data_IF_607324439336
#
_entry.id   IF_607324439336
#
_cell.length_a   1.000
_cell.length_b   1.000
_cell.length_c   1.000
_cell.angle_alpha   90.00
_cell.angle_beta   90.00
_cell.angle_gamma   90.00
#
_symmetry.space_group_name_H-M   'P 1'
#
loop_
_entity.id
_entity.type
_entity.pdbx_description
1 polymer ?
#
# COMPACT_ATOMS: atom_id res chain seq x y z
N UNK A 1 10.24 9.10 40.79
CA UNK A 1 10.44 10.14 39.78
C UNK A 1 10.12 9.76 38.76
N UNK A 2 9.78 9.73 38.12
CA UNK A 2 9.41 9.56 36.29
C UNK A 2 10.89 10.08 35.67
N UNK A 3 11.25 9.04 34.81
CA UNK A 3 12.40 9.33 33.74
C UNK A 3 11.84 10.42 32.94
N UNK A 4 12.39 11.61 32.82
CA UNK A 4 11.32 12.87 31.55
C UNK A 4 11.70 12.21 30.03
N UNK A 5 12.59 11.36 30.04
CA UNK A 5 12.79 10.94 28.43
C UNK A 5 11.08 9.93 28.47
N UNK A 6 10.13 9.36 28.84
CA UNK A 6 9.28 9.01 29.10
C UNK A 6 8.24 10.43 29.06
N UNK A 7 8.12 11.36 29.42
CA UNK A 7 7.26 12.40 28.98
C UNK A 7 6.74 12.18 27.84
N UNK A 8 7.63 12.52 26.63
CA UNK A 8 6.78 12.20 25.73
C UNK A 8 5.48 11.59 25.10
N UNK A 9 5.90 9.94 25.72
CA UNK A 9 4.88 8.62 25.28
C UNK A 9 3.55 9.36 26.06
N UNK A 10 3.14 10.17 26.88
CA UNK A 10 2.17 11.07 27.64
C UNK A 10 1.64 11.95 27.15
N UNK A 11 2.00 12.72 26.36
CA UNK A 11 1.45 13.47 25.13
C UNK A 11 0.15 12.89 24.55
N UNK A 12 -0.41 14.43 24.01
CA UNK A 12 -1.60 13.61 23.89
C UNK A 12 -1.60 13.23 21.94
N UNK A 13 -2.19 12.76 21.46
CA UNK A 13 -2.30 12.03 20.01
C UNK A 13 -2.08 13.58 19.10
N UNK A 14 -2.41 14.57 19.58
CA UNK A 14 -2.63 16.04 18.28
C UNK A 14 -1.54 16.05 18.89
N UNK A 15 -0.16 16.08 19.58
CA UNK A 15 1.38 15.99 19.23
C UNK A 15 2.19 15.74 17.92
N UNK A 16 1.39 14.53 17.61
CA UNK A 16 1.82 14.22 15.78
C UNK A 16 1.47 14.90 14.80
N UNK A 17 2.43 14.62 14.12
CA UNK A 17 2.39 15.26 12.75
C UNK A 17 1.07 15.14 11.85
N UNK A 18 0.57 15.79 11.25
CA UNK A 18 -0.89 15.69 10.75
C UNK A 18 -1.75 14.85 11.39
N UNK A 19 -1.84 15.15 12.46
CA UNK A 19 -2.82 14.77 13.24
C UNK A 19 -3.81 16.11 13.99
N UNK A 20 -4.76 15.90 13.55
CA UNK A 20 -5.65 17.58 13.25
C UNK A 20 -6.85 17.28 14.49
N UNK A 21 -7.71 18.29 14.31
CA UNK A 21 -9.15 18.28 15.01
C UNK A 21 -10.29 17.06 14.56
N UNK A 22 -9.96 16.45 13.02
CA UNK A 22 -10.90 15.31 12.39
C UNK A 22 -9.96 14.21 12.67
N UNK A 23 -8.96 14.14 13.21
CA UNK A 23 -8.24 12.82 12.85
C UNK A 23 -8.32 12.32 14.55
N UNK A 24 -7.64 13.30 15.41
CA UNK A 24 -8.10 12.97 16.77
C UNK A 24 -9.17 12.12 17.25
N UNK A 25 -10.26 12.45 17.40
CA UNK A 25 -11.27 11.01 17.67
C UNK A 25 -11.29 9.92 17.03
N UNK A 26 -11.05 9.59 15.64
CA UNK A 26 -10.94 8.74 14.96
C UNK A 26 -9.61 7.88 15.67
N UNK A 27 -8.73 8.41 16.49
CA UNK A 27 -7.33 8.01 16.61
C UNK A 27 -7.73 7.16 18.07
N UNK A 28 -8.46 8.51 18.99
CA UNK A 28 -9.51 7.83 20.36
C UNK A 28 -9.81 6.94 20.22
N UNK A 29 -10.93 6.72 19.57
CA UNK A 29 -12.05 5.26 19.36
C UNK A 29 -11.02 4.56 18.60
N UNK A 30 -9.77 4.33 17.98
CA UNK A 30 -9.14 3.14 17.52
C UNK A 30 -8.22 2.14 18.68
N UNK A 31 -7.39 3.59 19.70
CA UNK A 31 -6.50 3.04 20.43
C UNK A 31 -7.15 2.50 21.97
N UNK A 32 -8.52 3.21 21.90
CA UNK A 32 -9.28 3.51 23.61
C UNK A 32 -8.42 4.39 24.49
N UNK A 33 -8.08 5.21 24.00
CA UNK A 33 -7.02 5.94 24.90
C UNK A 33 -6.75 7.61 24.11
N UNK A 34 -5.94 8.33 25.01
CA UNK A 34 -5.76 9.68 24.46
C UNK A 34 -4.22 10.22 24.21
N UNK A 35 -3.39 9.55 24.51
CA UNK A 35 -1.88 9.30 24.71
C UNK A 35 -0.55 9.07 23.48
N UNK A 36 0.15 9.36 23.18
CA UNK A 36 1.04 8.60 22.26
C UNK A 36 1.72 6.87 22.93
N UNK A 37 1.28 6.52 24.18
CA UNK A 37 1.64 5.42 24.96
C UNK A 37 0.48 4.66 24.33
N UNK A 38 -0.96 5.17 23.85
CA UNK A 38 -2.20 4.11 23.74
C UNK A 38 -1.89 3.85 22.40
N UNK A 39 -1.89 4.84 21.50
CA UNK A 39 -1.29 4.59 19.75
C UNK A 39 0.07 3.14 19.92
N UNK A 40 1.06 3.45 20.55
CA UNK A 40 2.41 2.69 20.50
C UNK A 40 2.16 1.34 21.04
N UNK A 41 0.79 0.85 22.07
CA UNK A 41 -0.05 -0.23 22.20
C UNK A 41 -1.15 -0.86 21.49
N UNK A 42 -1.36 -0.19 20.50
CA UNK A 42 -2.32 -0.82 19.33
C UNK A 42 -1.49 -1.39 18.40
N UNK A 43 -1.31 -2.76 18.67
CA UNK A 43 -0.12 -3.66 18.16
C UNK A 43 -1.09 -4.50 16.69
N UNK A 44 0.01 -4.59 15.73
CA UNK A 44 -0.67 -5.18 14.36
C UNK A 44 -1.09 -6.73 14.67
N UNK A 45 -2.17 -6.98 14.04
CA UNK A 45 -2.88 -8.42 14.36
C UNK A 45 -2.61 -9.28 13.49
N UNK A 46 -1.63 -9.09 12.33
CA UNK A 46 -1.34 -9.95 11.27
C UNK A 46 0.14 -9.07 10.72
N UNK A 47 0.84 -9.85 10.03
CA UNK A 47 1.92 -9.15 9.43
C UNK A 47 1.49 -9.64 7.44
N UNK A 48 2.07 -8.49 6.66
CA UNK A 48 1.70 -9.07 5.70
C UNK A 48 3.54 -9.05 4.74
N UNK A 49 3.68 -10.25 3.93
CA UNK A 49 4.74 -10.40 2.97
C UNK A 49 4.68 -9.79 2.08
N UNK A 50 5.51 -8.70 2.00
CA UNK A 50 5.58 -8.43 0.83
C UNK A 50 7.08 -8.36 -0.05
N UNK A 51 7.74 -9.53 0.12
CA UNK A 51 8.77 -9.84 -0.65
C UNK A 51 8.13 -10.12 -2.06
N UNK A 52 8.99 -9.63 -3.34
CA UNK A 52 8.88 -10.13 -4.64
C UNK A 52 8.70 -11.41 -4.78
N UNK A 53 7.31 -11.29 -5.69
CA UNK A 53 7.80 -13.17 -6.35
C UNK A 53 8.55 -13.48 -7.44
N UNK A 54 8.87 -14.46 -7.78
CA UNK A 54 10.36 -15.04 -8.47
C UNK A 54 9.31 -14.69 -9.74
N UNK A 55 8.26 -15.12 -9.80
CA UNK A 55 7.72 -15.05 -11.70
C UNK A 55 5.95 -14.85 -11.11
N UNK A 56 5.05 -14.34 -11.99
CA UNK A 56 3.21 -14.31 -12.12
C UNK A 56 3.19 -15.39 -11.89
N UNK A 57 3.50 -16.91 -12.35
CA UNK A 57 3.12 -18.04 -12.24
C UNK A 57 3.09 -18.68 -10.94
N UNK A 58 4.00 -17.65 -9.73
CA UNK A 58 3.45 -18.05 -8.35
C UNK A 58 2.99 -17.38 -7.60
N UNK A 59 2.03 -16.54 -8.49
CA UNK A 59 1.06 -15.14 -7.54
C UNK A 59 -0.44 -16.67 -7.70
N UNK A 60 -1.21 -16.06 -6.46
CA UNK A 60 -2.26 -16.68 -5.84
C UNK A 60 -3.49 -15.64 -5.86
N UNK A 61 -4.50 -16.09 -6.55
CA UNK A 61 -5.76 -15.34 -6.89
C UNK A 61 -6.50 -15.61 -5.49
N UNK A 62 -6.84 -14.02 -5.21
CA UNK A 62 -7.11 -13.60 -4.10
C UNK A 62 -6.62 -13.58 -2.42
N UNK A 63 -4.85 -13.48 -2.82
CA UNK A 63 -4.06 -13.43 -2.10
C UNK A 63 -3.06 -11.63 -2.50
N UNK A 64 -2.20 -11.27 -1.16
CA UNK A 64 -1.89 -9.94 -1.98
C UNK A 64 -0.31 -10.66 -2.96
N UNK A 65 0.02 -10.16 -3.68
CA UNK A 65 1.56 -10.52 -4.25
C UNK A 65 2.55 -9.34 -4.73
N UNK A 66 3.66 -9.45 -4.36
CA UNK A 66 4.52 -8.13 -4.84
C UNK A 66 5.43 -9.11 -5.87
N UNK A 67 4.99 -8.47 -7.64
CA UNK A 67 5.82 -8.92 -8.67
C UNK A 67 6.47 -7.72 -9.27
N UNK A 68 7.37 -8.48 -9.99
CA UNK A 68 8.39 -7.78 -11.18
C UNK A 68 8.34 -7.91 -12.31
N UNK A 69 7.88 -6.95 -13.16
CA UNK A 69 7.60 -6.98 -14.62
C UNK A 69 7.80 -5.95 -15.51
N UNK A 70 8.26 -6.15 -16.82
CA UNK A 70 8.42 -5.36 -17.89
C UNK A 70 7.03 -4.54 -17.89
N UNK A 71 7.03 -3.38 -18.44
CA UNK A 71 5.98 -2.75 -19.04
C UNK A 71 5.75 -3.01 -20.52
N UNK A 72 4.65 -4.02 -20.78
CA UNK A 72 4.79 -4.22 -22.30
C UNK A 72 3.74 -3.90 -23.28
N UNK A 73 2.58 -3.37 -22.92
CA UNK A 73 1.57 -2.62 -23.34
C UNK A 73 0.66 -1.42 -22.01
N UNK A 74 0.59 -0.26 -22.86
CA UNK A 74 -1.00 0.40 -21.80
C UNK A 74 -1.65 0.71 -23.13
N UNK A 75 -3.06 0.16 -22.19
CA UNK A 75 -4.40 0.05 -23.36
C UNK A 75 -5.13 1.77 -22.40
N UNK A 76 -5.46 2.59 -23.23
CA UNK A 76 -6.09 3.55 -22.52
C UNK A 76 -8.13 2.70 -22.53
N UNK A 77 -8.61 3.20 -21.79
CA UNK A 77 -10.00 3.08 -21.11
C UNK A 77 -10.77 3.33 -22.75
N UNK A 78 -11.86 2.47 -22.92
CA UNK A 78 -13.03 2.91 -24.09
C UNK A 78 -14.20 4.09 -23.91
N UNK A 79 -13.96 3.68 -22.66
CA UNK A 79 -14.96 4.63 -22.04
C UNK A 79 -14.77 5.14 -20.71
N UNK A 80 -15.62 5.92 -19.69
CA UNK A 80 -15.32 6.39 -18.54
C UNK A 80 -15.56 5.57 -17.36
N UNK A 81 -16.22 3.92 -17.97
CA UNK A 81 -16.39 3.09 -16.92
C UNK A 81 -15.40 1.99 -16.72
N UNK A 82 -14.52 1.88 -18.16
CA UNK A 82 -13.71 0.73 -18.35
C UNK A 82 -12.31 1.55 -17.74
N UNK A 83 -11.76 0.50 -17.20
CA UNK A 83 -9.90 0.97 -16.84
C UNK A 83 -9.09 1.17 -17.54
N UNK A 84 -8.00 1.56 -17.21
CA UNK A 84 -6.65 2.03 -17.92
C UNK A 84 -6.45 0.31 -17.53
N UNK A 85 -5.54 -0.11 -18.45
CA UNK A 85 -4.90 -1.33 -18.43
C UNK A 85 -3.40 -1.72 -19.10
N UNK A 86 -2.66 -2.10 -17.82
CA UNK A 86 -1.39 -2.01 -18.18
C UNK A 86 -0.71 -3.50 -18.49
N UNK A 87 -0.38 -4.12 -19.02
CA UNK A 87 -0.07 -4.93 -18.93
C UNK A 87 1.86 -5.48 -18.48
N UNK A 88 2.06 -6.10 -17.73
CA UNK A 88 3.33 -6.38 -17.56
C UNK A 88 3.46 -7.73 -17.77
N UNK A 89 4.56 -7.95 -18.32
CA UNK A 89 5.69 -9.74 -18.48
C UNK A 89 6.65 -9.93 -17.88
N UNK A 90 6.99 -10.89 -17.69
CA UNK A 90 8.05 -12.02 -16.91
C UNK A 90 8.44 -13.23 -17.85
N UNK A 91 9.02 -13.86 -17.43
CA UNK A 91 9.31 -15.15 -18.08
C UNK A 91 8.32 -16.43 -18.11
N UNK A 92 7.33 -16.29 -17.06
CA UNK A 92 5.87 -16.81 -17.07
C UNK A 92 4.54 -16.60 -18.08
N UNK A 93 4.28 -14.98 -18.26
CA UNK A 93 3.54 -14.81 -18.93
C UNK A 93 3.16 -13.22 -18.93
N UNK A 94 1.77 -13.09 -18.85
CA UNK A 94 1.28 -11.59 -18.95
C UNK A 94 0.43 -11.74 -17.04
N UNK A 95 1.13 -10.41 -16.62
CA UNK A 95 -0.20 -9.87 -15.56
C UNK A 95 -0.56 -8.49 -15.63
N UNK A 96 -2.17 -8.31 -15.71
CA UNK A 96 -3.01 -7.02 -16.19
C UNK A 96 -3.18 -6.05 -15.23
N UNK A 97 -2.53 -4.68 -14.64
CA UNK A 97 -2.77 -4.31 -14.03
C UNK A 97 -3.96 -3.32 -14.41
N UNK A 98 -5.58 -2.84 -13.45
CA UNK A 98 -6.73 -2.08 -13.96
C UNK A 98 -6.39 -0.89 -13.03
N UNK A 99 -6.62 -0.04 -13.82
CA UNK A 99 -6.82 1.80 -12.82
C UNK A 99 -8.01 1.94 -13.20
N UNK A 100 -9.00 2.28 -13.06
CA UNK A 100 -10.34 2.76 -13.08
C UNK A 100 -10.37 4.57 -12.50
N UNK A 101 -10.56 5.61 -13.59
CA UNK A 101 -10.54 6.92 -12.82
C UNK A 101 -9.31 7.15 -12.81
N UNK A 102 -7.92 7.32 -13.40
CA UNK A 102 -6.55 7.12 -13.30
C UNK A 102 -6.50 8.69 -14.16
N UNK A 103 -5.62 9.30 -14.14
CA UNK A 103 -5.47 10.04 -14.90
C UNK A 103 -4.55 9.67 -16.05
N UNK A 104 -4.57 10.15 -17.17
CA UNK A 104 -3.82 9.78 -18.25
C UNK A 104 -2.36 10.04 -18.51
N UNK A 105 -1.89 11.61 -17.99
CA UNK A 105 -0.44 11.40 -17.94
C UNK A 105 0.00 11.22 -17.08
N UNK A 106 -0.50 10.50 -16.07
CA UNK A 106 0.18 9.51 -14.86
C UNK A 106 0.36 8.65 -15.46
N UNK A 107 -0.50 7.59 -16.15
CA UNK A 107 -0.53 6.68 -16.58
C UNK A 107 0.58 6.42 -17.34
N UNK A 108 0.79 7.36 -18.69
CA UNK A 108 1.83 7.32 -19.00
C UNK A 108 3.22 7.58 -18.42
N UNK A 109 3.49 8.58 -17.32
CA UNK A 109 4.69 8.71 -17.32
C UNK A 109 4.77 7.56 -15.99
N UNK A 110 4.00 6.83 -15.36
CA UNK A 110 4.17 5.71 -14.35
C UNK A 110 4.79 4.57 -15.40
N UNK A 111 4.18 4.20 -16.69
CA UNK A 111 4.18 2.74 -17.46
C UNK A 111 5.13 2.80 -18.80
N UNK A 112 6.05 3.96 -18.85
CA UNK A 112 6.64 3.49 -20.18
C UNK A 112 6.56 2.08 -20.35
N UNK A 113 6.69 2.11 -21.75
CA UNK A 113 6.67 0.05 -22.75
C UNK A 113 8.27 0.20 -22.24
N UNK A 114 8.71 -0.96 -21.91
CA UNK A 114 10.00 -1.25 -22.06
C UNK A 114 10.38 -1.06 -20.46
N UNK A 115 9.64 -0.14 -19.45
CA UNK A 115 10.32 0.49 -18.08
C UNK A 115 9.77 -0.93 -16.86
N UNK A 116 10.89 -1.17 -16.73
CA UNK A 116 10.37 -2.54 -15.13
C UNK A 116 9.70 -2.21 -14.16
N UNK A 117 8.76 -2.64 -13.52
CA UNK A 117 7.90 -2.16 -12.37
C UNK A 117 8.20 -3.24 -11.46
N UNK A 118 7.55 -3.03 -10.06
CA UNK A 118 7.65 -3.41 -9.28
C UNK A 118 6.41 -3.20 -8.44
N UNK A 119 5.03 -3.70 -8.81
CA UNK A 119 4.22 -3.77 -8.21
C UNK A 119 3.44 -4.77 -7.22
N UNK A 120 2.58 -4.25 -6.03
CA UNK A 120 2.22 -5.05 -5.10
C UNK A 120 0.81 -4.77 -4.91
N UNK A 121 -0.41 -5.57 -4.75
CA UNK A 121 -1.37 -5.75 -4.74
C UNK A 121 -2.54 -7.01 -4.27
N UNK A 122 -3.80 -7.35 -4.13
CA UNK A 122 -4.30 -8.65 -4.08
C UNK A 122 -4.29 -8.30 -6.25
N UNK A 123 -4.21 -9.95 -6.33
CA UNK A 123 -4.28 -10.95 -7.28
C UNK A 123 -5.79 -11.33 -7.40
N UNK A 124 -6.04 -11.05 -8.26
CA UNK A 124 -7.72 -11.35 -8.98
C UNK A 124 -7.54 -11.74 -10.07
N UNK A 125 -8.40 -12.95 -10.59
CA UNK A 125 -8.35 -13.32 -12.01
C UNK A 125 -10.05 -13.08 -12.33
N UNK A 126 -9.64 -12.47 -13.58
CA UNK A 126 -10.78 -11.81 -14.41
C UNK A 126 -10.67 -12.42 -16.22
N UNK A 127 -11.69 -13.06 -16.46
CA UNK A 127 -11.24 -14.24 -17.56
C UNK A 127 -10.50 -14.84 -17.86
N UNK A 128 -9.92 -15.78 -16.84
CA UNK A 128 -8.79 -16.54 -17.01
C UNK A 128 -7.21 -15.91 -16.93
N UNK A 129 -7.29 -14.56 -17.06
CA UNK A 129 -5.81 -13.81 -16.44
C UNK A 129 -5.83 -13.06 -15.22
N UNK A 130 -4.63 -13.20 -14.66
CA UNK A 130 -4.60 -12.81 -13.31
C UNK A 130 -4.13 -11.45 -13.47
N UNK A 131 -4.73 -10.69 -12.74
CA UNK A 131 -5.07 -8.82 -13.24
C UNK A 131 -5.02 -8.41 -11.19
N UNK A 132 -4.26 -7.33 -11.26
CA UNK A 132 -4.01 -6.19 -9.96
C UNK A 132 -4.83 -5.09 -10.39
N UNK A 133 -5.94 -5.24 -9.54
CA UNK A 133 -7.15 -4.01 -9.61
C UNK A 133 -6.61 -2.94 -8.37
N UNK A 134 -6.07 -1.67 -9.02
CA UNK A 134 -5.67 -0.57 -7.86
C UNK A 134 -4.38 -1.17 -6.94
N UNK A 135 -3.00 -1.40 -7.69
CA UNK A 135 -1.74 -2.01 -6.90
C UNK A 135 -1.69 -1.02 -5.93
N UNK A 136 -1.80 -1.18 -4.07
CA UNK A 136 -1.21 -0.58 -2.89
C UNK A 136 0.27 0.33 -3.38
N UNK A 137 1.40 -0.79 -4.51
CA UNK A 137 2.78 -0.23 -4.68
C UNK A 137 2.75 -0.23 -5.94
N UNK A 138 3.47 1.15 -6.68
CA UNK A 138 3.67 0.99 -8.27
C UNK A 138 5.63 1.33 -7.91
N UNK A 139 6.52 0.94 -8.21
CA UNK A 139 7.39 1.43 -7.76
C UNK A 139 8.61 1.35 -9.11
N UNK A 140 9.14 2.10 -9.32
CA UNK A 140 10.42 1.90 -10.25
C UNK A 140 11.74 2.04 -9.65
N UNK A 141 12.13 0.06 -10.00
CA UNK A 141 13.34 -0.12 -9.58
C UNK A 141 14.72 0.56 -9.64
N UNK A 142 14.85 1.58 -10.81
CA UNK A 142 15.70 2.22 -11.31
C UNK A 142 16.04 3.82 -10.43
N UNK A 143 15.33 3.99 -9.81
CA UNK A 143 15.16 4.70 -8.47
C UNK A 143 15.68 4.65 -7.57
N UNK A 144 15.61 3.05 -7.37
CA UNK A 144 16.33 2.57 -5.80
C UNK A 144 15.41 2.40 -4.76
N UNK A 145 14.39 2.48 -5.05
CA UNK A 145 12.73 2.66 -4.16
C UNK A 145 12.51 0.75 -4.00
N UNK A 146 12.59 0.69 -3.04
CA UNK A 146 12.26 -1.05 -2.57
C UNK A 146 10.24 -1.29 -2.03
N UNK A 147 9.90 -1.91 -2.11
CA UNK A 147 8.84 -1.79 -1.04
C UNK A 147 9.25 -2.51 0.27
N UNK A 148 8.50 -2.22 1.08
CA UNK A 148 8.85 -2.69 2.43
C UNK A 148 8.60 -4.19 2.02
N UNK A 149 9.51 -4.97 2.96
CA UNK A 149 9.60 -6.65 2.73
C UNK A 149 8.10 -7.06 3.54
N UNK A 150 8.28 -6.17 4.73
CA UNK A 150 6.69 -6.74 5.75
C UNK A 150 6.28 -5.71 6.22
N UNK A 151 4.67 -6.38 6.13
CA UNK A 151 3.77 -4.58 6.33
C UNK A 151 3.44 -5.10 7.39
N UNK A 152 3.26 -4.60 8.93
CA UNK A 152 2.91 -4.70 9.73
C UNK A 152 1.14 -4.17 9.35
N UNK A 153 0.13 -4.96 9.48
CA UNK A 153 -1.37 -4.44 9.59
C UNK A 153 -1.85 -4.72 10.96
N UNK A 154 -2.65 -3.75 11.25
CA UNK A 154 -3.41 -2.96 12.45
C UNK A 154 -4.67 -3.21 12.23
N UNK A 155 -5.37 -3.51 13.38
CA UNK A 155 -6.82 -3.53 13.43
C UNK A 155 -7.38 -1.97 12.90
N UNK A 156 -8.16 -1.71 12.92
CA UNK A 156 -9.15 -0.53 12.57
C UNK A 156 -10.32 0.15 12.12
N UNK A 157 -10.53 1.22 12.19
CA UNK A 157 -11.96 2.00 12.71
C UNK A 157 -12.61 2.41 11.45
N UNK A 158 -13.68 3.18 10.73
CA UNK A 158 -13.62 3.74 9.68
C UNK A 158 -13.27 5.00 9.69
N UNK A 159 -12.72 5.01 8.54
CA UNK A 159 -11.80 6.65 8.11
C UNK A 159 -10.73 6.35 8.69
N UNK A 160 -10.12 5.59 9.32
CA UNK A 160 -8.21 5.37 9.00
C UNK A 160 -8.29 4.26 8.06
N UNK A 161 -6.86 4.36 7.72
CA UNK A 161 -6.43 3.56 6.67
C UNK A 161 -5.14 3.00 7.39
N UNK A 162 -4.59 1.90 7.26
CA UNK A 162 -3.09 0.89 7.49
C UNK A 162 -1.96 1.89 7.24
N UNK A 163 -1.81 2.85 6.21
CA UNK A 163 -0.51 3.03 6.22
C UNK A 163 -0.82 4.51 6.88
N UNK A 164 -2.04 5.16 7.28
CA UNK A 164 -1.90 5.82 8.19
C UNK A 164 -1.40 6.25 9.64
N UNK A 165 -2.31 4.73 10.23
CA UNK A 165 -1.74 4.09 11.90
C UNK A 165 -0.40 3.78 11.49
N UNK A 166 -0.15 2.99 10.55
CA UNK A 166 1.30 3.11 10.31
C UNK A 166 2.84 4.18 10.09
N UNK A 167 2.12 5.15 9.70
CA UNK A 167 2.96 6.02 9.50
C UNK A 167 3.23 6.82 10.79
N UNK A 168 1.83 7.06 11.46
CA UNK A 168 1.45 7.72 13.03
C UNK A 168 2.58 6.79 14.15
N UNK A 169 2.66 5.66 14.05
CA UNK A 169 3.26 4.65 15.51
C UNK A 169 5.05 4.72 15.06
N UNK A 170 5.26 4.64 13.23
CA UNK A 170 6.53 4.99 13.17
C UNK A 170 6.96 6.67 13.88
N UNK A 171 6.30 7.80 13.76
CA UNK A 171 6.43 8.62 14.58
C UNK A 171 6.55 9.35 15.94
N UNK A 172 6.24 8.12 16.52
CA UNK A 172 5.77 7.77 18.08
C UNK A 172 7.04 6.98 18.74
N UNK A 173 7.58 6.46 17.57
CA UNK A 173 9.01 5.47 18.26
C UNK A 173 10.32 6.36 18.43
#
# INVERSE_FOLDING_TARGET
MRDERLFPLFAGLETLSGVGPKLTPLLQKLVGGTTVWDLLLHLPDRWLDRRVRESFADTVAGEIATVRGEVHAYHQPFNDRSPHRVQLVDSSGFLTLAFFRADPRWMKSQFPVGAMRIVSGKVEEYRGERQITHPDFVIDPAKGEAPPVVEPIYPLTAGLTNRRVHTLILQAL
#
